data_IF_616461613808
#
_entry.id   IF_616461613808
#
_cell.length_a   1.000
_cell.length_b   1.000
_cell.length_c   1.000
_cell.angle_alpha   90.00
_cell.angle_beta   90.00
_cell.angle_gamma   90.00
#
_symmetry.space_group_name_H-M   'P 1'
#
loop_
_entity.id
_entity.type
_entity.pdbx_description
1 polymer ?
#
# COMPACT_ATOMS: atom_id res chain seq x y z
N UNK A 1 -7.98 -19.11 -3.98
CA UNK A 1 -8.20 -18.86 -2.58
C UNK A 1 -9.21 -17.31 -2.49
N UNK A 2 -9.66 -17.90 -1.14
CA UNK A 2 -10.52 -16.60 -0.75
C UNK A 2 -9.77 -15.48 -0.07
N UNK A 3 -10.41 -14.64 -1.00
CA UNK A 3 -10.24 -13.62 -0.71
C UNK A 3 -9.66 -13.06 1.60
N UNK A 4 -10.18 -13.24 1.88
CA UNK A 4 -10.38 -13.04 3.22
C UNK A 4 -8.85 -13.98 3.82
N UNK A 5 -8.63 -15.16 3.54
CA UNK A 5 -7.27 -16.21 3.54
C UNK A 5 -6.39 -15.32 2.81
N UNK A 6 -6.40 -14.89 1.71
CA UNK A 6 -5.53 -13.89 1.31
C UNK A 6 -4.45 -12.72 2.08
N UNK A 7 -5.85 -11.61 2.47
CA UNK A 7 -5.50 -10.70 3.13
C UNK A 7 -4.67 -11.13 4.66
N UNK A 8 -5.38 -12.33 5.53
CA UNK A 8 -4.62 -12.48 6.79
C UNK A 8 -3.19 -13.05 6.10
N UNK A 9 -2.93 -14.06 5.25
CA UNK A 9 -1.80 -14.84 4.87
C UNK A 9 -0.79 -13.94 4.59
N UNK A 10 -0.99 -13.12 3.17
CA UNK A 10 -0.16 -11.99 3.25
C UNK A 10 0.02 -10.46 3.67
N UNK A 11 -0.94 -10.73 4.60
CA UNK A 11 -0.71 -9.59 5.54
C UNK A 11 0.18 -9.62 6.63
N UNK A 12 0.51 -10.73 6.98
CA UNK A 12 1.28 -11.00 8.26
C UNK A 12 2.60 -11.51 7.56
N UNK A 13 2.73 -11.27 5.92
CA UNK A 13 4.02 -11.17 5.33
C UNK A 13 4.61 -9.93 5.67
N UNK A 14 3.77 -9.34 5.34
CA UNK A 14 4.16 -7.62 5.28
C UNK A 14 4.47 -7.45 6.58
N UNK A 15 3.58 -7.95 7.56
CA UNK A 15 4.37 -7.45 8.89
C UNK A 15 5.51 -7.79 9.56
N UNK A 16 5.99 -9.00 8.99
CA UNK A 16 7.08 -9.65 8.95
C UNK A 16 8.18 -8.28 8.12
N UNK A 17 8.28 -8.07 7.11
CA UNK A 17 8.88 -7.37 6.17
C UNK A 17 9.14 -8.07 5.26
N UNK A 18 8.32 -9.57 4.98
CA UNK A 18 8.50 -10.20 3.85
C UNK A 18 8.01 -10.51 2.92
N UNK A 19 6.97 -9.52 2.64
CA UNK A 19 5.74 -8.98 1.46
C UNK A 19 6.83 -8.28 0.48
N UNK A 20 6.76 -8.42 -0.65
CA UNK A 20 7.01 -7.99 -1.82
C UNK A 20 5.79 -7.89 -3.02
N UNK A 21 5.56 -6.62 -3.73
CA UNK A 21 4.95 -6.58 -4.81
C UNK A 21 5.50 -6.75 -6.38
N UNK A 22 5.18 -7.32 -7.26
CA UNK A 22 5.47 -7.43 -8.24
C UNK A 22 4.66 -6.73 -9.07
N UNK A 23 4.67 -5.86 -9.80
CA UNK A 23 3.40 -5.14 -10.89
C UNK A 23 3.86 -4.87 -12.32
N UNK A 24 3.10 -5.21 -13.06
CA UNK A 24 2.96 -5.15 -14.70
C UNK A 24 2.05 -3.83 -15.21
N UNK A 25 2.09 -3.97 -16.46
CA UNK A 25 1.55 -2.86 -17.48
C UNK A 25 0.17 -2.57 -16.98
N UNK A 26 -0.54 -3.99 -16.85
CA UNK A 26 -2.39 -4.13 -15.97
C UNK A 26 -2.53 -2.89 -15.02
N UNK A 27 -1.63 -2.44 -14.41
CA UNK A 27 -1.59 -1.34 -13.35
C UNK A 27 -1.33 -0.11 -14.01
N UNK A 28 -0.99 -0.07 -15.29
CA UNK A 28 -0.72 1.29 -16.00
C UNK A 28 -1.83 1.95 -16.63
N UNK A 29 -2.73 0.90 -17.24
CA UNK A 29 -3.69 0.71 -18.47
C UNK A 29 -4.49 1.78 -17.83
N UNK A 30 -5.13 1.67 -17.19
CA UNK A 30 -6.23 2.76 -16.06
C UNK A 30 -5.41 3.97 -16.41
N UNK A 31 -4.32 4.39 -16.33
CA UNK A 31 -3.89 5.37 -16.27
C UNK A 31 -3.47 6.15 -17.57
N UNK A 32 -3.92 5.54 -18.71
CA UNK A 32 -3.50 5.76 -20.09
C UNK A 32 -2.32 5.29 -20.55
N UNK A 33 -1.97 4.26 -19.80
CA UNK A 33 -0.68 3.74 -20.34
C UNK A 33 -0.48 3.05 -21.32
N UNK A 34 -0.09 2.00 -22.14
CA UNK A 34 -0.30 1.44 -23.34
C UNK A 34 0.25 -0.41 -22.31
N UNK A 35 -1.10 -1.13 -23.31
CA UNK A 35 -0.48 -2.18 -22.82
C UNK A 35 0.75 -3.02 -23.75
N UNK A 36 0.99 -3.67 -23.38
CA UNK A 36 2.21 -4.36 -24.77
C UNK A 36 1.73 -4.87 -25.73
N UNK A 37 0.11 -5.21 -26.16
CA UNK A 37 -0.56 -5.38 -27.48
C UNK A 37 -0.78 -4.10 -28.09
N UNK A 38 -0.83 -3.06 -26.81
CA UNK A 38 -1.30 -1.92 -27.96
C UNK A 38 0.02 -1.14 -28.71
N UNK A 39 1.68 -1.54 -28.15
CA UNK A 39 2.70 -1.04 -28.79
C UNK A 39 2.85 -1.60 -29.59
N UNK A 40 2.71 -3.06 -29.91
CA UNK A 40 2.61 -3.66 -31.40
C UNK A 40 1.70 -3.81 -31.98
N UNK A 41 0.66 -3.38 -31.98
CA UNK A 41 -0.54 -3.07 -32.91
C UNK A 41 -0.05 -2.63 -34.56
N UNK A 42 0.36 -1.35 -34.25
CA UNK A 42 0.88 -0.88 -35.48
C UNK A 42 1.88 -1.60 -36.31
N UNK A 43 3.16 -1.90 -35.53
CA UNK A 43 3.80 -3.19 -35.54
C UNK A 43 3.52 -4.23 -36.70
N UNK A 44 2.33 -5.02 -35.79
CA UNK A 44 2.09 -6.26 -36.46
C UNK A 44 1.09 -5.95 -37.70
N UNK A 45 0.85 -4.79 -37.93
CA UNK A 45 -0.26 -3.99 -39.21
C UNK A 45 0.68 -3.73 -40.41
N UNK A 46 1.67 -3.49 -40.00
CA UNK A 46 2.76 -3.26 -40.93
C UNK A 46 3.97 -4.33 -41.65
N UNK A 47 3.76 -5.63 -40.53
CA UNK A 47 4.61 -6.28 -40.42
C UNK A 47 3.29 -7.61 -41.65
N UNK A 48 1.93 -7.40 -41.60
CA UNK A 48 1.05 -7.96 -41.97
C UNK A 48 0.80 -9.03 -41.05
N UNK A 49 0.98 -9.26 -40.02
CA UNK A 49 0.44 -10.15 -39.06
C UNK A 49 -0.85 -10.59 -38.86
N UNK A 50 -1.42 -11.49 -38.75
CA UNK A 50 -2.81 -12.46 -38.36
C UNK A 50 -2.97 -11.68 -36.65
N UNK A 51 -3.70 -11.83 -36.05
CA UNK A 51 -4.23 -11.33 -35.13
C UNK A 51 -4.26 -12.84 -33.90
N UNK A 52 -4.15 -13.94 -34.89
CA UNK A 52 -3.80 -15.17 -34.40
C UNK A 52 -2.70 -15.27 -33.92
N UNK A 53 -1.66 -14.06 -33.92
CA UNK A 53 -0.15 -14.45 -33.93
C UNK A 53 0.13 -13.47 -32.46
N UNK A 54 0.65 -14.23 -31.02
CA UNK A 54 0.58 -14.21 -29.84
C UNK A 54 1.53 -13.97 -29.79
N UNK A 55 3.02 -14.64 -30.31
CA UNK A 55 3.93 -14.28 -29.53
C UNK A 55 4.70 -12.91 -29.69
N UNK A 56 4.21 -12.10 -28.84
CA UNK A 56 4.67 -9.93 -28.62
C UNK A 56 6.05 -10.17 -28.90
N UNK A 57 6.78 -10.67 -28.16
CA UNK A 57 8.29 -11.14 -28.46
C UNK A 57 9.23 -10.76 -29.65
N UNK A 58 8.62 -11.77 -30.15
CA UNK A 58 9.07 -12.25 -31.62
C UNK A 58 8.23 -11.58 -32.80
N UNK A 59 7.18 -10.53 -32.43
CA UNK A 59 6.56 -9.68 -33.44
C UNK A 59 7.81 -8.47 -33.20
N UNK A 60 7.88 -7.96 -32.42
CA UNK A 60 8.84 -7.32 -31.96
C UNK A 60 10.65 -7.35 -32.32
N UNK A 61 10.94 -8.43 -32.32
CA UNK A 61 11.99 -9.48 -32.98
C UNK A 61 12.04 -8.86 -34.43
N UNK A 62 10.62 -9.62 -35.07
CA UNK A 62 10.81 -9.48 -36.39
C UNK A 62 10.15 -7.88 -37.16
N UNK A 63 9.92 -7.28 -35.84
CA UNK A 63 9.81 -5.22 -36.91
C UNK A 63 11.54 -4.66 -36.45
N UNK A 64 11.76 -4.93 -35.79
CA UNK A 64 13.40 -4.57 -35.18
C UNK A 64 14.15 -4.88 -36.57
N UNK A 65 13.80 -6.36 -36.70
CA UNK A 65 14.93 -6.96 -37.86
C UNK A 65 14.50 -6.10 -39.36
N UNK A 66 12.94 -6.17 -39.59
CA UNK A 66 13.13 -5.80 -40.90
C UNK A 66 12.08 -4.48 -41.70
N UNK A 67 12.39 -3.62 -40.59
CA UNK A 67 11.95 -2.21 -40.44
C UNK A 67 13.14 -1.23 -39.94
N UNK A 68 13.15 0.13 -41.05
CA UNK A 68 14.53 0.35 -40.42
C UNK A 68 14.46 1.78 -39.43
N UNK A 69 15.41 1.26 -38.39
CA UNK A 69 15.13 2.35 -37.03
C UNK A 69 13.67 1.32 -36.27
N UNK A 70 13.64 -0.01 -36.46
CA UNK A 70 12.47 -0.43 -35.85
C UNK A 70 12.21 -0.42 -34.47
N UNK A 71 13.53 -0.27 -33.62
CA UNK A 71 14.02 0.00 -32.33
C UNK A 71 13.57 1.13 -32.08
N UNK A 72 14.20 2.25 -32.34
CA UNK A 72 13.79 3.25 -32.39
C UNK A 72 12.48 3.91 -32.32
N UNK A 73 11.93 3.38 -33.25
CA UNK A 73 10.00 3.73 -33.68
C UNK A 73 9.37 2.64 -32.51
N UNK A 74 10.06 1.75 -32.01
CA UNK A 74 9.25 0.95 -30.73
C UNK A 74 9.20 1.72 -29.41
N UNK A 75 10.86 2.27 -29.42
CA UNK A 75 11.07 3.11 -27.89
C UNK A 75 10.33 4.56 -28.17
N UNK A 76 10.15 5.31 -29.21
CA UNK A 76 9.33 6.29 -29.40
C UNK A 76 8.18 6.07 -29.30
N UNK A 77 7.40 5.16 -29.73
CA UNK A 77 5.89 4.94 -29.32
C UNK A 77 5.67 4.76 -27.87
N UNK A 78 6.30 3.51 -26.83
CA UNK A 78 6.30 3.40 -26.06
C UNK A 78 5.83 4.95 -25.15
N UNK A 79 7.93 5.76 -25.49
CA UNK A 79 7.86 6.85 -24.78
C UNK A 79 6.49 8.06 -25.34
N UNK A 80 5.99 8.13 -26.11
CA UNK A 80 4.84 8.82 -26.47
C UNK A 80 3.34 8.60 -25.96
N UNK A 81 3.50 7.27 -25.91
CA UNK A 81 2.36 6.51 -25.05
C UNK A 81 2.31 6.76 -23.44
N UNK A 82 3.56 6.94 -22.82
CA UNK A 82 4.01 7.23 -21.56
C UNK A 82 3.48 8.83 -21.55
N UNK A 83 3.85 9.69 -22.13
CA UNK A 83 3.91 11.03 -22.27
C UNK A 83 2.31 11.54 -22.01
N UNK A 84 1.27 10.83 -22.51
CA UNK A 84 -0.36 10.68 -22.23
C UNK A 84 -0.61 10.53 -21.06
N UNK A 85 -0.10 9.81 -20.17
CA UNK A 85 -0.54 9.15 -18.72
C UNK A 85 -1.14 10.25 -18.03
N UNK A 86 -1.80 10.00 -16.90
CA UNK A 86 -2.96 11.01 -16.15
C UNK A 86 -2.17 10.92 -14.76
N UNK A 87 -0.98 10.13 -14.79
CA UNK A 87 -0.55 10.10 -13.39
C UNK A 87 -0.88 8.94 -12.51
N UNK A 88 -0.39 8.78 -11.04
CA UNK A 88 -0.84 7.30 -10.84
C UNK A 88 -2.31 7.03 -10.30
N UNK A 89 -2.86 5.85 -10.46
CA UNK A 89 -4.05 5.59 -10.08
C UNK A 89 -4.08 5.32 -8.20
N UNK A 90 -4.72 4.92 -7.85
CA UNK A 90 -5.29 5.08 -6.31
C UNK A 90 -4.83 3.12 -6.00
N UNK A 91 -4.71 2.59 -7.23
CA UNK A 91 -3.90 1.26 -6.74
C UNK A 91 -2.34 1.64 -6.50
N UNK A 92 -2.04 2.18 -6.81
CA UNK A 92 -0.39 2.65 -6.64
C UNK A 92 -0.28 3.72 -5.59
N UNK A 93 -1.33 4.38 -4.87
CA UNK A 93 -0.92 5.12 -3.60
C UNK A 93 -1.40 3.83 -2.57
N UNK A 94 -2.22 2.99 -2.74
CA UNK A 94 -2.08 2.11 -1.97
C UNK A 94 -1.39 1.15 -2.40
N UNK A 95 -0.69 1.00 -3.07
CA UNK A 95 0.91 0.19 -3.03
C UNK A 95 1.77 0.73 -2.10
N UNK A 96 2.12 2.06 -2.30
CA UNK A 96 3.08 3.09 -1.81
C UNK A 96 2.70 3.00 0.14
N UNK A 97 1.61 2.77 0.09
CA UNK A 97 1.02 3.08 1.37
C UNK A 97 1.45 1.10 2.14
N UNK A 98 1.57 0.14 1.61
CA UNK A 98 1.94 -1.12 1.72
C UNK A 98 3.25 -0.84 2.79
N UNK A 99 3.68 -1.55 3.81
CA UNK A 99 4.85 -1.58 4.36
C UNK A 99 6.08 -2.90 3.70
N UNK A 100 5.97 -2.55 2.40
CA UNK A 100 6.51 -3.07 1.38
C UNK A 100 7.68 -2.59 1.29
N UNK A 101 9.04 -3.29 1.59
CA UNK A 101 10.59 -2.84 1.27
C UNK A 101 10.83 -2.61 -0.14
N UNK A 102 10.78 -3.89 -1.15
CA UNK A 102 10.50 -3.79 -2.48
C UNK A 102 9.08 -3.64 -3.21
N UNK A 103 9.74 -2.76 -4.43
CA UNK A 103 8.40 -3.33 -5.35
C UNK A 103 8.98 -3.86 -6.82
N UNK A 104 8.91 -4.38 -7.86
CA UNK A 104 9.24 -5.15 -8.78
C UNK A 104 8.29 -4.69 -9.38
N UNK A 105 8.56 -4.23 -10.71
CA UNK A 105 7.94 -3.92 -12.19
C UNK A 105 8.84 -4.24 -13.30
N UNK A 106 8.01 -4.32 -14.34
CA UNK A 106 7.80 -4.79 -15.98
C UNK A 106 7.77 -3.14 -16.38
N UNK A 107 7.33 -2.46 -15.56
CA UNK A 107 7.08 -1.48 -16.63
C UNK A 107 7.88 -0.15 -17.08
N UNK A 108 7.64 0.35 -17.76
CA UNK A 108 8.21 1.65 -17.90
C UNK A 108 8.49 2.74 -17.70
N UNK A 109 7.64 3.03 -16.79
CA UNK A 109 6.97 4.36 -16.82
C UNK A 109 7.28 4.78 -15.13
N UNK A 110 6.71 5.84 -14.68
CA UNK A 110 7.26 6.72 -13.28
C UNK A 110 6.02 6.56 -12.27
N UNK A 111 5.03 5.97 -12.51
CA UNK A 111 3.89 6.06 -11.49
C UNK A 111 4.08 5.48 -10.22
N UNK A 112 4.93 4.93 -10.11
CA UNK A 112 5.26 4.10 -8.39
C UNK A 112 6.65 5.45 -7.56
N UNK A 113 7.49 5.74 -8.99
CA UNK A 113 8.33 6.96 -8.69
C UNK A 113 7.53 8.36 -8.00
N UNK A 114 6.44 8.35 -8.75
CA UNK A 114 5.45 9.54 -8.10
C UNK A 114 4.84 9.39 -7.12
N UNK A 115 4.54 8.23 -6.88
CA UNK A 115 4.23 7.87 -5.60
C UNK A 115 4.78 8.05 -3.94
N UNK A 116 6.29 7.55 -4.64
CA UNK A 116 7.09 6.94 -3.48
C UNK A 116 8.50 7.58 -4.26
N UNK A 117 8.83 9.32 -3.62
CA UNK A 117 9.76 9.80 -4.41
C UNK A 117 10.99 9.77 -3.45
N UNK A 118 10.84 8.96 -2.01
CA UNK A 118 11.80 9.31 -1.48
C UNK A 118 12.73 7.64 -1.66
N UNK A 119 11.60 6.98 -2.84
CA UNK A 119 12.24 5.28 -2.67
C UNK A 119 13.60 5.56 -4.15
N UNK A 120 14.77 4.42 -3.27
CA UNK A 120 15.46 4.27 -4.71
C UNK A 120 14.98 3.18 -5.67
N UNK A 121 15.46 4.13 -6.69
CA UNK A 121 15.20 3.03 -8.43
C UNK A 121 15.91 2.87 -8.72
N UNK A 122 16.22 1.39 -9.06
CA UNK A 122 17.09 0.26 -9.71
C UNK A 122 16.75 0.28 -11.01
N UNK A 123 17.14 0.69 -12.40
CA UNK A 123 16.46 0.85 -13.57
C UNK A 123 17.71 -0.11 -14.38
N UNK A 124 18.95 -0.50 -13.76
CA UNK A 124 20.02 -1.05 -14.99
C UNK A 124 20.57 -2.19 -13.72
N UNK A 125 21.13 -3.39 -14.54
CA UNK A 125 22.01 -4.51 -13.73
C UNK A 125 23.26 -3.04 -12.46
N UNK A 126 23.74 -2.16 -13.26
CA UNK A 126 24.63 -1.71 -12.42
C UNK A 126 24.23 -1.44 -10.93
N UNK A 127 23.17 -0.45 -10.92
CA UNK A 127 22.51 0.33 -9.77
C UNK A 127 21.94 -1.04 -8.84
N UNK A 128 21.65 -2.23 -9.22
CA UNK A 128 21.85 -3.22 -7.93
C UNK A 128 22.99 -3.30 -7.01
N UNK A 129 23.64 -2.75 -7.65
CA UNK A 129 25.57 -3.35 -7.03
C UNK A 129 24.94 -2.40 -5.84
N UNK A 130 24.38 -1.22 -5.22
CA UNK A 130 24.08 -0.40 -4.16
C UNK A 130 23.11 -0.99 -3.54
N UNK A 131 22.09 -1.54 -3.92
CA UNK A 131 21.27 -2.51 -3.17
C UNK A 131 21.17 -2.88 -1.89
N UNK A 132 22.09 -3.16 -1.57
CA UNK A 132 21.99 -3.08 0.38
C UNK A 132 21.83 -1.79 1.03
N UNK A 133 22.76 -0.50 0.59
CA UNK A 133 23.19 0.23 0.61
C UNK A 133 21.76 1.82 0.79
N UNK A 134 21.02 1.28 0.07
CA UNK A 134 19.57 2.13 -0.06
C UNK A 134 19.23 1.90 1.23
N UNK A 135 18.73 3.30 1.76
CA UNK A 135 17.65 3.27 3.11
C UNK A 135 16.07 2.79 2.44
N UNK A 136 15.21 2.75 2.94
CA UNK A 136 13.79 3.00 2.78
C UNK A 136 13.41 2.03 1.54
N UNK A 137 12.21 2.09 0.93
CA UNK A 137 11.72 1.33 -0.33
C UNK A 137 12.24 1.24 -1.53
N UNK A 138 12.44 0.57 -1.92
CA UNK A 138 13.38 0.31 -3.25
C UNK A 138 12.02 0.10 -4.54
N UNK A 139 12.29 0.28 -5.55
CA UNK A 139 11.70 0.33 -7.09
C UNK A 139 12.87 -0.43 -7.97
N UNK A 140 12.52 -1.89 -8.34
CA UNK A 140 13.45 -2.35 -9.20
C UNK A 140 12.25 -2.53 -10.65
N UNK A 141 13.19 -1.91 -11.74
CA UNK A 141 12.57 -1.92 -12.39
C UNK A 141 13.36 -3.51 -13.80
N UNK A 142 12.76 -4.37 -13.66
CA UNK A 142 13.20 -5.34 -14.86
C UNK A 142 13.89 -5.32 -16.12
N UNK A 143 12.89 -4.62 -16.70
CA UNK A 143 13.15 -4.10 -17.57
C UNK A 143 13.35 -3.15 -18.30
N UNK A 144 14.18 -2.65 -17.38
CA UNK A 144 14.84 -0.65 -17.68
C UNK A 144 13.85 0.10 -17.72
N UNK A 145 14.70 1.21 -17.94
CA UNK A 145 13.96 2.35 -17.94
C UNK A 145 13.97 3.11 -19.58
N UNK A 146 13.16 3.56 -20.37
CA UNK A 146 13.46 4.00 -21.70
C UNK A 146 14.71 5.70 -21.27
N UNK A 147 15.48 4.96 -21.94
CA UNK A 147 16.74 6.51 -21.43
C UNK A 147 16.42 7.64 -22.42
N UNK A 148 16.86 8.82 -21.28
CA UNK A 148 16.11 10.10 -21.91
C UNK A 148 17.29 10.89 -22.82
N UNK A 149 18.54 9.75 -22.84
CA UNK A 149 19.91 10.01 -23.93
C UNK A 149 19.72 8.74 -24.45
N UNK A 150 20.07 8.88 -25.61
CA UNK A 150 20.90 8.40 -26.43
C UNK A 150 22.36 7.48 -26.51
N UNK A 151 22.61 7.94 -25.11
CA UNK A 151 23.96 7.58 -25.23
C UNK A 151 24.38 6.49 -23.81
N UNK A 152 22.95 6.60 -23.18
CA UNK A 152 22.67 5.38 -22.35
C UNK A 152 22.80 4.08 -22.63
N UNK A 153 24.12 3.13 -22.44
CA UNK A 153 24.67 2.30 -23.01
C UNK A 153 23.14 0.90 -22.94
N UNK A 154 22.67 0.84 -21.97
CA UNK A 154 21.79 -0.35 -21.83
C UNK A 154 20.25 -0.41 -21.90
N UNK A 155 20.15 -0.72 -23.64
CA UNK A 155 18.59 -0.67 -24.24
C UNK A 155 17.76 -1.85 -23.24
N UNK A 156 16.41 -1.03 -22.94
CA UNK A 156 15.48 -1.99 -22.75
C UNK A 156 15.15 -3.09 -22.98
N UNK A 157 14.50 -4.07 -22.05
CA UNK A 157 13.82 -5.39 -22.41
C UNK A 157 12.79 -4.85 -23.75
N UNK A 158 12.71 -5.66 -24.77
CA UNK A 158 11.48 -5.32 -25.70
C UNK A 158 11.17 -6.45 -26.55
N UNK A 159 12.63 -6.50 -26.74
CA UNK A 159 12.47 -7.95 -28.34
C UNK A 159 12.66 -9.88 -28.09
N UNK A 160 12.04 -10.34 -28.30
CA UNK A 160 12.76 -11.95 -28.21
C UNK A 160 13.81 -12.02 -27.63
N UNK A 161 15.09 -11.20 -28.60
CA UNK A 161 16.42 -11.40 -27.79
C UNK A 161 17.06 -11.36 -27.29
N UNK A 162 16.46 -9.96 -26.41
CA UNK A 162 16.67 -9.18 -25.34
C UNK A 162 16.26 -9.93 -24.26
N UNK A 163 14.80 -10.33 -23.95
CA UNK A 163 14.26 -12.15 -23.50
C UNK A 163 15.62 -12.72 -23.11
N UNK A 164 15.81 -13.52 -24.31
CA UNK A 164 17.06 -15.11 -24.46
C UNK A 164 18.00 -14.44 -23.68
N UNK A 165 18.37 -13.07 -23.80
CA UNK A 165 20.01 -12.74 -23.42
C UNK A 165 19.72 -12.20 -22.06
N UNK A 166 18.46 -11.82 -21.24
CA UNK A 166 18.13 -11.18 -20.26
C UNK A 166 18.86 -11.60 -19.15
N UNK A 167 19.28 -12.73 -18.52
CA UNK A 167 20.09 -13.70 -17.50
C UNK A 167 21.96 -13.03 -17.87
N UNK A 168 22.04 -12.99 -18.51
CA UNK A 168 23.77 -12.59 -19.22
C UNK A 168 23.71 -11.22 -19.09
N UNK A 169 22.82 -10.86 -19.87
CA UNK A 169 23.00 -8.95 -19.55
C UNK A 169 22.29 -8.01 -17.97
N UNK A 170 21.60 -9.12 -17.06
CA UNK A 170 21.10 -8.42 -16.54
C UNK A 170 21.71 -9.55 -15.07
N UNK A 171 22.80 -9.52 -14.89
CA UNK A 171 22.61 -10.79 -13.71
C UNK A 171 22.49 -10.58 -12.74
N UNK A 172 23.08 -9.09 -12.04
CA UNK A 172 22.41 -9.23 -10.56
C UNK A 172 20.98 -9.27 -10.02
N UNK A 173 20.81 -8.22 -11.07
CA UNK A 173 18.58 -8.33 -11.29
C UNK A 173 18.64 -9.72 -11.25
N UNK A 174 18.85 -10.60 -12.15
CA UNK A 174 18.37 -11.82 -12.11
C UNK A 174 18.61 -12.73 -11.00
N UNK A 175 19.94 -12.84 -10.13
CA UNK A 175 20.16 -13.28 -8.49
C UNK A 175 19.58 -12.87 -7.92
N UNK A 176 19.21 -11.09 -7.64
CA UNK A 176 18.52 -10.59 -7.14
C UNK A 176 16.63 -11.19 -6.88
N UNK A 177 16.24 -10.86 -8.40
CA UNK A 177 15.15 -11.78 -8.37
C UNK A 177 14.83 -13.12 -8.22
N UNK A 178 15.61 -14.38 -8.02
CA UNK A 178 15.12 -15.43 -7.75
C UNK A 178 15.95 -15.64 -6.36
N UNK A 179 16.34 -14.78 -5.75
CA UNK A 179 16.74 -14.55 -4.23
C UNK A 179 15.52 -14.09 -3.67
N UNK A 180 15.02 -13.10 -4.07
CA UNK A 180 13.78 -12.41 -3.68
C UNK A 180 12.49 -13.52 -3.76
N UNK A 181 12.31 -14.29 -5.04
CA UNK A 181 11.55 -15.28 -5.23
C UNK A 181 11.45 -16.83 -4.27
N UNK A 182 12.74 -16.82 -3.73
CA UNK A 182 13.40 -18.04 -2.80
C UNK A 182 12.86 -17.39 -1.64
N UNK A 183 13.08 -16.56 -1.39
CA UNK A 183 13.05 -16.15 0.28
C UNK A 183 12.03 -14.81 0.74
N UNK A 184 10.83 -14.79 -0.27
CA UNK A 184 9.87 -13.87 -0.08
C UNK A 184 8.61 -13.94 -0.79
N UNK A 185 7.41 -13.71 -0.14
CA UNK A 185 6.43 -13.88 -0.22
C UNK A 185 5.70 -12.91 -1.33
N UNK A 186 5.65 -13.09 -2.95
CA UNK A 186 5.72 -12.26 -3.76
C UNK A 186 3.89 -12.22 -3.98
N UNK A 187 3.27 -10.99 -4.28
CA UNK A 187 1.83 -10.59 -4.57
C UNK A 187 2.37 -9.83 -5.97
N UNK A 188 1.83 -10.85 -7.16
CA UNK A 188 1.72 -9.89 -8.70
C UNK A 188 0.28 -9.45 -8.98
N UNK A 189 0.65 -8.07 -9.33
CA UNK A 189 -0.41 -7.28 -9.92
C UNK A 189 -0.13 -6.68 -11.43
N UNK A 190 -1.33 -7.18 -12.36
CA UNK A 190 -1.76 -6.29 -13.58
C UNK A 190 -0.73 -6.88 -14.15
N UNK A 191 -0.23 -8.75 -14.20
CA UNK A 191 0.89 -9.24 -14.97
C UNK A 191 -0.07 -10.00 -15.92
N UNK A 192 0.74 -9.87 -17.14
CA UNK A 192 0.35 -10.97 -18.32
C UNK A 192 1.64 -11.84 -17.93
N UNK A 193 0.45 -13.26 -17.21
CA UNK A 193 1.88 -14.64 -17.49
C UNK A 193 2.58 -14.41 -18.55
N UNK A 194 2.27 -14.35 -19.82
CA UNK A 194 2.82 -14.73 -21.19
C UNK A 194 4.31 -14.12 -21.21
N UNK A 195 4.94 -13.15 -20.38
CA UNK A 195 5.87 -12.61 -20.12
C UNK A 195 7.38 -13.62 -20.00
N UNK A 196 8.02 -13.67 -20.89
CA UNK A 196 9.44 -14.69 -21.30
C UNK A 196 9.78 -15.15 -19.65
N UNK A 197 10.54 -13.56 -19.24
CA UNK A 197 11.18 -13.79 -17.95
C UNK A 197 10.14 -14.18 -16.59
N UNK A 198 9.47 -13.81 -16.64
CA UNK A 198 8.10 -14.51 -15.82
C UNK A 198 7.91 -15.86 -15.69
N UNK A 199 7.79 -16.35 -16.99
CA UNK A 199 7.70 -17.89 -17.41
C UNK A 199 9.02 -18.60 -17.10
N UNK A 200 10.09 -18.17 -17.57
CA UNK A 200 11.48 -18.63 -16.72
C UNK A 200 11.52 -18.75 -15.53
N UNK A 201 11.19 -17.88 -14.55
CA UNK A 201 10.99 -17.75 -13.39
C UNK A 201 9.97 -18.89 -12.17
N UNK A 202 8.86 -18.66 -13.31
CA UNK A 202 7.87 -19.58 -12.86
C UNK A 202 8.36 -21.42 -12.97
N UNK A 203 8.78 -21.57 -14.30
CA UNK A 203 9.34 -22.73 -14.35
C UNK A 203 10.75 -22.66 -13.64
N UNK A 204 11.56 -22.28 -13.22
CA UNK A 204 12.67 -22.66 -11.91
C UNK A 204 11.88 -22.96 -10.67
N UNK A 205 10.90 -21.93 -10.47
CA UNK A 205 9.62 -22.73 -9.04
C UNK A 205 9.49 -23.80 -9.14
N UNK A 206 9.51 -24.08 -9.97
CA UNK A 206 8.43 -25.92 -10.34
C UNK A 206 9.58 -26.48 -10.17
N UNK A 207 11.04 -26.32 -10.85
CA UNK A 207 11.99 -27.69 -10.70
C UNK A 207 12.70 -27.25 -9.06
N UNK A 208 12.71 -26.20 -8.62
CA UNK A 208 12.66 -26.18 -6.87
C UNK A 208 11.71 -26.14 -5.94
N UNK A 209 10.66 -26.82 -6.06
CA UNK A 209 10.01 -27.03 -5.87
C UNK A 209 9.54 -27.74 -3.79
N UNK A 210 10.87 -28.72 -4.20
CA UNK A 210 10.96 -29.32 -2.50
C UNK A 210 11.83 -28.32 -1.57
N UNK A 211 11.89 -27.22 -1.76
CA UNK A 211 12.47 -26.01 -1.27
C UNK A 211 11.92 -25.69 -0.31
N UNK A 212 10.58 -25.87 0.30
CA UNK A 212 9.49 -25.07 1.10
C UNK A 212 9.70 -24.05 0.40
N UNK A 213 9.46 -23.63 -0.59
CA UNK A 213 9.63 -21.83 -1.13
C UNK A 213 8.41 -21.46 -0.36
N UNK A 214 8.32 -19.80 -0.38
CA UNK A 214 7.13 -19.45 0.46
C UNK A 214 6.34 -19.10 -0.65
N UNK A 215 5.13 -18.98 0.07
CA UNK A 215 3.63 -19.39 -1.22
C UNK A 215 3.43 -18.04 -1.71
N UNK A 216 3.77 -17.73 -2.89
CA UNK A 216 3.13 -16.38 -3.42
C UNK A 216 1.89 -16.02 -4.16
N UNK A 217 1.56 -15.08 -4.32
CA UNK A 217 -0.29 -14.79 -4.71
C UNK A 217 -0.05 -14.10 -6.15
N UNK A 218 -0.89 -14.15 -6.52
CA UNK A 218 -1.80 -13.51 -7.94
C UNK A 218 -3.30 -13.07 -8.19
N UNK A 219 -3.60 -12.15 -7.99
CA UNK A 219 -4.72 -11.34 -8.12
C UNK A 219 -5.37 -11.55 -10.07
N UNK A 220 -5.95 -12.18 -10.06
CA UNK A 220 -7.19 -12.34 -11.56
C UNK A 220 -8.29 -12.33 -11.61
N UNK A 221 -8.75 -11.51 -12.78
CA UNK A 221 -10.05 -11.42 -13.56
C UNK A 221 -10.75 -12.74 -13.54
N UNK A 222 -11.89 -13.44 -12.86
CA UNK A 222 -12.22 -14.72 -13.33
C UNK A 222 -13.54 -14.08 -14.27
N UNK A 223 -13.08 -15.21 -15.80
CA UNK A 223 -13.97 -14.79 -16.84
C UNK A 223 -15.34 -15.16 -16.05
N UNK A 224 -16.57 -14.67 -17.10
CA UNK A 224 -17.84 -15.43 -17.34
C UNK A 224 -18.19 -16.23 -17.95
N UNK A 225 -17.64 -16.09 -19.27
CA UNK A 225 -18.28 -16.50 -20.52
C UNK A 225 -17.18 -17.89 -20.52
N UNK A 226 -18.05 -19.36 -20.48
CA UNK A 226 -17.93 -20.66 -20.51
C UNK A 226 -16.43 -20.96 -21.23
N UNK A 227 -16.36 -20.64 -22.20
CA UNK A 227 -15.24 -20.53 -23.13
C UNK A 227 -13.94 -20.41 -22.43
N UNK A 228 -14.03 -19.25 -21.96
CA UNK A 228 -12.88 -18.55 -21.39
C UNK A 228 -12.09 -19.20 -19.79
N UNK A 229 -13.31 -19.49 -19.33
CA UNK A 229 -13.56 -19.85 -17.95
C UNK A 229 -12.77 -21.54 -18.23
N UNK A 230 -12.81 -22.12 -19.22
CA UNK A 230 -11.51 -23.37 -19.39
C UNK A 230 -10.42 -22.98 -19.22
N UNK A 231 -10.18 -22.54 -20.00
CA UNK A 231 -8.34 -21.88 -20.10
C UNK A 231 -8.29 -21.27 -18.88
N UNK A 232 -8.59 -20.07 -18.20
CA UNK A 232 -8.68 -19.22 -17.20
C UNK A 232 -8.22 -20.44 -15.76
N UNK A 233 -8.70 -21.28 -15.58
CA UNK A 233 -9.02 -22.72 -14.74
C UNK A 233 -7.19 -23.99 -14.70
N UNK A 234 -7.23 -23.63 -16.59
CA UNK A 234 -6.20 -24.18 -16.18
C UNK A 234 -4.83 -23.23 -16.28
N UNK A 235 -5.11 -22.14 -16.57
CA UNK A 235 -4.15 -21.02 -15.97
C UNK A 235 -3.51 -20.97 -14.32
N UNK A 236 -5.05 -21.21 -13.75
CA UNK A 236 -4.58 -21.06 -12.11
C UNK A 236 -4.09 -22.54 -11.53
N UNK A 237 -4.50 -23.82 -12.22
CA UNK A 237 -3.79 -24.91 -11.67
C UNK A 237 -2.40 -24.97 -12.42
N UNK A 238 -2.17 -24.51 -13.30
CA UNK A 238 -0.40 -24.20 -13.38
C UNK A 238 0.50 -23.03 -12.75
N UNK A 239 -0.53 -22.23 -12.35
CA UNK A 239 -0.44 -21.07 -11.70
C UNK A 239 0.31 -21.70 -9.93
N UNK A 240 -0.60 -22.52 -10.04
CA UNK A 240 -0.59 -23.33 -8.38
C UNK A 240 0.62 -24.22 -8.65
N UNK A 241 0.61 -25.17 -9.58
CA UNK A 241 2.06 -25.82 -9.35
C UNK A 241 3.14 -25.13 -9.30
N UNK A 242 3.50 -23.92 -9.80
CA UNK A 242 4.79 -22.69 -9.55
C UNK A 242 4.29 -22.22 -8.18
N UNK A 243 3.69 -23.18 -6.94
CA UNK A 243 4.00 -22.42 -6.27
C UNK A 243 2.68 -20.79 -5.75
N UNK A 244 1.88 -20.24 -7.01
CA UNK A 244 1.29 -19.01 -7.11
C UNK A 244 0.16 -19.17 -6.34
N UNK A 245 -1.11 -18.90 -5.23
CA UNK A 245 -2.36 -19.45 -5.23
C UNK A 245 -2.80 -17.82 -5.68
N UNK A 246 -3.75 -18.27 -6.73
CA UNK A 246 -4.79 -17.07 -7.39
C UNK A 246 -5.82 -16.55 -6.69
N UNK A 247 -6.02 -15.27 -6.25
CA UNK A 247 -7.06 -14.59 -5.56
C UNK A 247 -7.64 -14.44 -6.90
N UNK A 248 -9.37 -14.82 -7.03
CA UNK A 248 -9.92 -14.58 -8.05
C UNK A 248 -11.05 -13.36 -7.80
N UNK A 249 -11.24 -12.66 -8.74
CA UNK A 249 -11.81 -11.34 -8.78
C UNK A 249 -12.88 -11.20 -9.86
N UNK A 250 -14.08 -10.65 -9.44
CA UNK A 250 -15.41 -10.71 -10.92
C UNK A 250 -14.46 -8.86 -11.45
N UNK A 251 -14.59 -7.99 -10.92
CA UNK A 251 -14.05 -6.97 -11.13
C UNK A 251 -12.57 -6.46 -11.01
N UNK A 252 -12.20 -5.68 -11.52
CA UNK A 252 -10.90 -5.15 -11.06
C UNK A 252 -10.81 -3.91 -10.35
N UNK A 253 -11.70 -3.46 -10.11
CA UNK A 253 -12.21 -2.54 -9.14
C UNK A 253 -12.08 -3.43 -8.12
N UNK A 254 -12.32 -4.42 -7.66
CA UNK A 254 -12.00 -5.17 -6.47
C UNK A 254 -10.65 -4.90 -5.89
N UNK A 255 -9.42 -4.83 -6.79
CA UNK A 255 -8.22 -5.00 -6.36
C UNK A 255 -7.97 -3.71 -5.42
N UNK A 256 -8.52 -2.49 -5.58
CA UNK A 256 -8.22 -1.15 -4.73
C UNK A 256 -9.00 -1.38 -3.48
N UNK A 257 -9.69 -2.23 -3.53
CA UNK A 257 -10.75 -3.05 -2.04
C UNK A 257 -9.42 -4.37 -0.85
N UNK A 258 -9.10 -4.61 -1.80
CA UNK A 258 -8.53 -5.92 -1.51
C UNK A 258 -6.93 -5.25 -0.71
N UNK A 259 -6.35 -4.14 -1.96
CA UNK A 259 -5.26 -3.66 -1.48
C UNK A 259 -5.48 -2.63 -0.01
N UNK A 260 -6.77 -2.01 -0.06
CA UNK A 260 -7.41 -1.02 1.05
C UNK A 260 -7.44 -2.33 2.14
N UNK A 261 -8.14 -3.13 2.19
CA UNK A 261 -7.80 -4.15 3.25
C UNK A 261 -6.34 -4.36 4.04
N UNK A 262 -5.54 -4.67 2.92
CA UNK A 262 -4.22 -5.22 3.39
C UNK A 262 -3.50 -4.05 3.71
N UNK A 263 -3.53 -3.10 3.83
CA UNK A 263 -3.05 -1.84 4.03
C UNK A 263 -3.52 -1.67 5.98
N UNK A 264 -5.02 -2.07 5.65
CA UNK A 264 -5.50 -1.99 6.93
C UNK A 264 -4.73 -2.79 8.06
N UNK A 265 -4.91 -4.17 7.36
CA UNK A 265 -3.77 -5.37 8.10
C UNK A 265 -2.60 -5.00 8.87
N UNK A 266 -2.02 -4.45 7.79
CA UNK A 266 -0.08 -4.03 7.88
C UNK A 266 -0.11 -2.87 8.34
N UNK A 267 -1.11 -1.80 8.86
CA UNK A 267 -0.88 -0.65 9.59
C UNK A 267 -0.66 -0.92 10.78
N UNK A 268 0.39 -0.33 11.37
CA UNK A 268 0.63 -0.19 13.15
C UNK A 268 -0.66 -0.06 13.51
N UNK A 269 -0.94 -0.68 14.47
CA UNK A 269 -1.95 -1.12 15.66
C UNK A 269 -2.01 0.04 16.22
N UNK A 270 -1.94 1.12 16.27
CA UNK A 270 -2.17 2.77 16.72
C UNK A 270 -3.34 3.95 16.24
N UNK A 271 -3.42 4.09 16.96
CA UNK A 271 -4.79 5.67 16.91
C UNK A 271 -3.76 6.48 17.50
N UNK A 272 -3.88 7.63 16.64
CA UNK A 272 -3.41 9.37 17.59
C UNK A 272 -4.97 9.60 17.65
N UNK A 273 -4.77 10.23 19.16
CA UNK A 273 -5.75 10.64 19.72
C UNK A 273 -5.22 12.26 19.66
N UNK A 274 -6.44 13.04 19.27
CA UNK A 274 -6.03 14.70 19.19
C UNK A 274 -7.46 15.33 19.57
N UNK A 275 -6.81 16.88 19.99
CA UNK A 275 -7.98 17.46 20.43
C UNK A 275 -7.70 18.14 22.04
N UNK A 276 -8.94 19.36 22.29
CA UNK A 276 -8.88 19.64 23.59
C UNK A 276 -10.69 20.37 23.67
N UNK A 277 -10.79 20.23 24.96
CA UNK A 277 -11.87 20.40 25.50
C UNK A 277 -12.04 20.15 26.85
N UNK A 278 -12.76 20.83 27.35
CA UNK A 278 -13.39 21.36 28.94
C UNK A 278 -13.90 20.07 29.34
N UNK A 279 -13.04 18.77 30.27
CA UNK A 279 -14.29 17.61 30.78
C UNK A 279 -15.18 18.44 31.56
N UNK A 280 -15.24 18.77 33.06
CA UNK A 280 -16.26 19.48 33.14
C UNK A 280 -17.29 19.88 32.74
N UNK A 281 -16.99 20.51 31.23
CA UNK A 281 -18.27 21.28 30.61
C UNK A 281 -18.79 20.26 29.78
N UNK A 282 -17.78 19.30 29.09
CA UNK A 282 -18.22 18.21 27.81
C UNK A 282 -18.40 16.60 28.76
N UNK A 283 -19.20 16.58 29.57
CA UNK A 283 -19.52 15.12 29.92
C UNK A 283 -19.28 13.88 29.18
N UNK A 284 -19.94 14.50 27.98
CA UNK A 284 -20.30 13.36 26.65
C UNK A 284 -18.81 12.70 26.37
N UNK A 285 -17.77 13.73 25.63
CA UNK A 285 -17.14 14.19 25.48
C UNK A 285 -15.67 13.10 26.46
N UNK A 286 -15.54 13.51 27.56
CA UNK A 286 -15.27 12.62 28.59
C UNK A 286 -15.51 10.95 28.53
N UNK A 287 -16.64 10.72 28.63
CA UNK A 287 -17.31 9.49 28.53
C UNK A 287 -16.90 8.49 27.22
N UNK A 288 -16.61 9.09 26.07
CA UNK A 288 -16.34 8.96 24.84
C UNK A 288 -14.56 8.54 24.91
N UNK A 289 -14.28 9.39 25.58
CA UNK A 289 -12.75 8.89 25.82
C UNK A 289 -12.16 8.09 26.85
N UNK A 290 -13.23 8.09 27.63
CA UNK A 290 -13.16 6.60 28.50
C UNK A 290 -13.52 5.01 27.93
N UNK A 291 -14.86 5.24 27.53
CA UNK A 291 -15.35 4.09 26.19
C UNK A 291 -14.13 3.44 25.17
N UNK A 292 -14.06 4.70 24.94
CA UNK A 292 -12.84 4.45 23.54
C UNK A 292 -11.35 3.75 24.11
N UNK A 293 -11.18 4.21 25.24
CA UNK A 293 -9.88 3.68 25.63
C UNK A 293 -9.88 2.34 26.32
N UNK A 294 -10.81 1.91 26.79
CA UNK A 294 -11.17 0.38 27.11
C UNK A 294 -11.46 -0.27 26.47
N UNK A 295 -11.91 0.14 24.89
CA UNK A 295 -12.32 -0.93 23.55
C UNK A 295 -11.05 -0.91 23.13
N UNK A 296 -10.42 0.20 23.19
CA UNK A 296 -8.65 0.15 22.41
C UNK A 296 -7.70 -1.58 23.21
N UNK A 297 -7.81 -1.18 24.62
CA UNK A 297 -7.22 -2.13 25.59
C UNK A 297 -7.72 -3.27 25.39
N UNK A 298 -8.95 -3.64 24.63
CA UNK A 298 -9.48 -4.56 24.52
C UNK A 298 -9.14 -5.69 22.95
N UNK A 299 -8.81 -4.47 22.00
CA UNK A 299 -8.39 -4.87 21.14
C UNK A 299 -7.07 -4.91 21.05
N UNK A 300 -5.91 -4.37 21.45
CA UNK A 300 -4.66 -4.52 21.78
C UNK A 300 -4.12 -3.39 20.50
N UNK A 301 -5.60 -2.83 20.71
CA UNK A 301 -5.05 -0.94 19.87
C UNK A 301 -4.02 0.12 20.28
N UNK A 302 -2.96 0.35 20.43
CA UNK A 302 -2.18 1.48 21.00
C UNK A 302 -2.41 2.56 20.89
N UNK A 303 -2.40 3.46 21.45
CA UNK A 303 -2.85 5.21 21.90
C UNK A 303 -1.49 5.92 21.65
N UNK A 304 -1.70 6.87 20.25
CA UNK A 304 -0.56 7.30 20.47
C UNK A 304 -1.13 9.23 20.55
N UNK A 305 -0.63 9.85 21.44
CA UNK A 305 -1.13 11.70 21.25
C UNK A 305 0.21 12.13 22.12
N UNK A 306 -0.45 13.77 22.38
CA UNK A 306 0.60 14.74 22.43
C UNK A 306 0.46 15.54 23.95
N UNK A 307 -0.51 14.29 24.63
CA UNK A 307 -0.50 14.42 25.98
C UNK A 307 -1.48 15.49 26.19
N UNK A 308 -2.37 15.85 25.46
CA UNK A 308 -3.48 16.54 25.35
C UNK A 308 -4.57 15.88 26.04
N UNK A 309 -5.69 16.89 26.43
CA UNK A 309 -6.88 15.99 27.52
C UNK A 309 -7.83 15.06 26.74
N UNK A 310 -8.00 14.74 25.93
CA UNK A 310 -8.22 13.42 24.94
C UNK A 310 -7.52 12.73 24.75
N UNK A 311 -6.18 12.87 25.07
CA UNK A 311 -5.16 12.06 24.94
C UNK A 311 -5.00 11.21 26.27
N UNK A 312 -4.57 11.88 27.38
CA UNK A 312 -4.69 11.89 28.83
C UNK A 312 -5.99 10.48 29.03
N UNK A 313 -7.12 10.98 28.77
CA UNK A 313 -8.11 10.26 29.19
C UNK A 313 -8.43 9.05 28.50
N UNK A 314 -8.08 8.82 27.52
CA UNK A 314 -7.98 7.41 26.70
C UNK A 314 -7.07 6.88 26.62
N UNK A 315 -5.61 7.19 27.55
CA UNK A 315 -4.60 6.69 27.90
C UNK A 315 -4.58 6.42 29.16
N UNK A 316 -5.48 6.39 30.26
CA UNK A 316 -5.59 6.36 31.24
C UNK A 316 -6.59 4.86 31.26
N UNK A 317 -7.46 5.13 30.81
CA UNK A 317 -8.24 4.18 30.13
C UNK A 317 -7.78 2.98 29.91
N UNK A 318 -7.10 2.97 28.58
CA UNK A 318 -6.26 2.49 27.87
C UNK A 318 -5.65 1.35 29.23
N UNK A 319 -4.80 2.07 30.08
CA UNK A 319 -3.49 1.22 31.03
C UNK A 319 -4.79 0.72 32.99
N UNK A 320 -5.71 1.47 32.78
CA UNK A 320 -6.51 0.62 33.30
C UNK A 320 -7.15 -0.68 32.55
N UNK A 321 -7.38 -0.75 31.40
CA UNK A 321 -7.99 -1.81 30.99
C UNK A 321 -7.20 -3.09 30.98
N UNK A 322 -5.91 -2.52 31.14
CA UNK A 322 -4.92 -3.69 30.59
C UNK A 322 -4.45 -3.94 31.91
N UNK A 323 -4.27 -3.23 32.68
CA UNK A 323 -4.00 -3.55 34.45
C UNK A 323 -5.07 -4.93 34.93
N UNK A 324 -6.47 -4.61 34.13
CA UNK A 324 -7.61 -5.13 34.54
C UNK A 324 -7.53 -6.80 34.06
N UNK A 325 -7.01 -6.62 33.08
CA UNK A 325 -6.46 -7.91 32.31
C UNK A 325 -5.09 -8.76 32.74
N UNK A 326 -3.92 -7.97 33.91
CA UNK A 326 -3.12 -8.11 34.26
C UNK A 326 -1.91 -8.09 33.30
N UNK A 327 -2.49 -7.43 31.80
CA UNK A 327 -1.10 -7.43 31.01
C UNK A 327 -0.48 -5.87 31.16
N UNK A 328 0.58 -5.98 30.86
CA UNK A 328 1.34 -4.72 31.57
C UNK A 328 2.59 -4.82 30.06
N UNK A 329 1.77 -4.09 28.66
CA UNK A 329 2.76 -3.90 27.38
C UNK A 329 2.53 -1.89 27.52
N UNK A 330 4.25 -1.84 27.88
CA UNK A 330 4.54 -0.59 27.54
C UNK A 330 4.47 0.00 26.07
N UNK A 331 4.01 -0.86 25.05
CA UNK A 331 3.75 -0.44 24.05
C UNK A 331 2.74 0.69 23.36
N UNK A 332 1.58 0.01 24.37
CA UNK A 332 0.48 0.45 24.29
C UNK A 332 -0.22 2.04 24.29
N UNK A 333 0.68 2.54 24.89
CA UNK A 333 0.68 4.02 25.17
C UNK A 333 1.90 4.59 25.15
N UNK A 334 1.86 5.47 23.78
CA UNK A 334 3.25 6.28 23.38
C UNK A 334 2.40 7.92 23.56
N UNK A 335 3.09 8.59 24.81
CA UNK A 335 3.29 10.17 24.28
C UNK A 335 4.38 10.89 24.12
N UNK A 336 4.02 12.01 23.48
CA UNK A 336 4.98 12.77 22.78
C UNK A 336 5.04 14.34 23.74
N UNK A 337 6.15 14.52 23.90
CA UNK A 337 6.09 15.89 24.27
C UNK A 337 7.45 16.76 23.40
N UNK A 338 7.32 17.54 23.65
CA UNK A 338 8.01 18.75 22.78
C UNK A 338 9.26 19.02 23.85
N UNK A 339 10.42 18.79 23.11
CA UNK A 339 11.71 19.03 24.60
C UNK A 339 11.54 20.56 24.95
N UNK A 340 11.18 20.56 26.05
CA UNK A 340 11.48 22.14 26.74
C UNK A 340 12.84 21.74 27.81
N UNK A 341 13.85 22.81 28.05
CA UNK A 341 14.61 22.74 28.99
C UNK A 341 13.90 22.64 30.59
N UNK A 342 13.71 21.97 31.35
CA UNK A 342 13.52 22.17 32.92
C UNK A 342 11.93 22.26 32.94
N UNK A 343 11.22 21.41 31.84
CA UNK A 343 10.04 20.80 32.74
C UNK A 343 10.02 19.76 33.69
N UNK A 344 10.05 20.09 35.19
CA UNK A 344 9.49 18.88 35.90
C UNK A 344 8.40 17.84 35.15
N UNK A 345 8.94 16.84 35.49
CA UNK A 345 7.66 15.64 34.81
C UNK A 345 6.31 15.16 36.03
N UNK A 346 5.82 16.13 37.11
CA UNK A 346 5.03 15.94 37.79
C UNK A 346 3.84 16.30 37.37
N UNK A 347 2.86 15.01 37.84
CA UNK A 347 1.93 14.65 37.23
C UNK A 347 1.57 14.11 35.99
N UNK A 348 2.78 13.41 35.21
CA UNK A 348 2.21 12.45 34.35
C UNK A 348 2.45 11.30 34.50
N UNK A 349 1.41 10.45 34.22
CA UNK A 349 1.08 9.23 34.14
C UNK A 349 2.34 7.76 33.35
N UNK A 350 2.98 7.41 34.15
CA UNK A 350 4.05 6.63 33.52
C UNK A 350 3.72 5.36 32.94
N UNK A 351 2.38 5.45 32.39
CA UNK A 351 1.58 4.41 31.97
C UNK A 351 2.07 3.98 30.45
N UNK A 352 3.02 5.17 30.24
CA UNK A 352 3.44 3.64 29.11
C UNK A 352 4.83 4.38 28.07
N UNK A 353 5.30 4.56 26.99
CA UNK A 353 6.47 5.43 26.31
C UNK A 353 6.07 6.91 26.73
N UNK A 354 7.16 7.56 26.76
CA UNK A 354 7.35 8.68 26.66
C UNK A 354 8.77 9.21 25.84
N UNK A 355 8.23 10.06 24.85
CA UNK A 355 9.17 10.71 23.42
C UNK A 355 9.21 12.02 24.09
N UNK A 356 10.36 12.67 23.83
CA UNK A 356 10.94 14.18 23.65
C UNK A 356 11.15 14.25 22.18
N UNK A 357 10.57 14.93 21.51
CA UNK A 357 10.81 15.71 20.50
C UNK A 357 11.62 16.92 20.33
N UNK A 358 12.92 16.65 19.47
CA UNK A 358 13.58 17.99 19.65
C UNK A 358 12.95 19.32 18.95
N UNK A 359 12.37 18.37 17.49
CA UNK A 359 12.09 19.34 16.39
C UNK A 359 11.26 19.94 16.88
N UNK A 360 10.49 20.92 15.85
CA UNK A 360 9.05 22.07 15.69
C UNK A 360 7.91 21.23 16.09
N UNK A 361 6.84 21.49 16.11
CA UNK A 361 5.32 21.19 17.09
C UNK A 361 4.52 20.66 15.79
N UNK A 362 5.05 20.97 14.61
CA UNK A 362 4.59 20.59 13.31
C UNK A 362 5.15 19.76 12.74
N UNK A 363 6.52 19.51 13.16
CA UNK A 363 7.44 18.09 12.51
C UNK A 363 6.73 16.99 13.74
N UNK A 364 6.61 17.17 14.89
CA UNK A 364 6.28 16.05 15.94
C UNK A 364 5.40 16.23 15.71
N UNK A 365 4.25 16.46 15.40
CA UNK A 365 2.67 16.38 14.95
C UNK A 365 2.75 15.46 13.77
N UNK A 366 3.48 15.55 12.46
CA UNK A 366 3.84 14.67 11.26
C UNK A 366 4.61 13.43 11.71
N UNK A 367 5.45 13.34 12.67
CA UNK A 367 5.60 12.11 13.30
C UNK A 367 4.91 11.33 14.23
N UNK A 368 3.69 12.04 14.72
CA UNK A 368 3.40 11.25 15.71
C UNK A 368 1.79 10.58 14.59
N UNK A 369 1.57 11.12 13.75
CA UNK A 369 0.11 10.49 12.97
C UNK A 369 0.92 9.74 11.83
N UNK A 370 2.12 10.22 11.59
CA UNK A 370 2.46 9.43 10.44
C UNK A 370 2.65 7.40 10.65
N UNK A 371 2.42 7.61 12.48
CA UNK A 371 3.05 6.16 12.42
C UNK A 371 1.10 5.56 12.92
N UNK A 372 0.34 6.59 13.12
CA UNK A 372 -0.98 5.85 13.44
C UNK A 372 -1.95 5.78 12.20
N UNK A 373 -2.64 4.52 12.35
CA UNK A 373 -3.52 3.93 11.66
C UNK A 373 -5.02 4.92 11.41
N UNK A 374 -5.10 5.83 11.96
CA UNK A 374 -6.27 6.84 11.95
C UNK A 374 -5.84 7.81 13.21
N UNK A 375 -6.27 8.69 13.03
CA UNK A 375 -6.49 10.26 14.03
C UNK A 375 -8.14 9.88 14.37
N UNK A 376 -8.50 10.31 16.02
CA UNK A 376 -9.56 10.35 16.28
C UNK A 376 -9.66 12.08 16.83
N UNK A 377 -10.38 12.34 16.89
CA UNK A 377 -10.59 13.55 16.99
C UNK A 377 -11.46 14.45 17.98
N UNK A 378 -11.49 15.00 19.11
CA UNK A 378 -12.55 15.15 20.16
C UNK A 378 -12.62 16.82 20.48
N UNK A 379 -13.56 17.68 19.94
CA UNK A 379 -13.01 18.74 20.24
C UNK A 379 -11.71 19.83 19.91
N UNK A 380 -11.12 20.63 20.37
CA UNK A 380 -9.84 21.09 19.67
C UNK A 380 -10.11 22.85 19.30
N UNK A 381 -9.04 23.22 19.52
CA UNK A 381 -8.79 25.16 18.63
C UNK A 381 -7.64 24.65 17.49
N UNK A 382 -7.06 26.11 17.44
CA UNK A 382 -6.27 26.31 15.98
C UNK A 382 -5.27 24.67 16.16
N UNK A 383 -4.73 24.11 16.92
CA UNK A 383 -3.63 22.96 17.38
C UNK A 383 -4.03 21.43 16.69
N UNK A 384 -5.35 21.29 16.48
CA UNK A 384 -6.10 20.79 16.08
C UNK A 384 -6.16 20.69 14.60
N UNK A 385 -7.06 21.87 14.50
CA UNK A 385 -6.60 22.02 12.94
C UNK A 385 -5.91 21.57 12.04
N UNK A 386 -4.65 21.81 12.82
CA UNK A 386 -3.45 21.65 12.09
C UNK A 386 -3.22 20.39 11.95
N UNK A 387 -3.39 19.86 13.08
CA UNK A 387 -3.28 17.78 13.17
C UNK A 387 -4.41 17.52 11.92
N UNK A 388 -5.25 18.13 11.85
CA UNK A 388 -6.28 17.73 10.71
C UNK A 388 -5.80 17.58 9.26
N UNK A 389 -5.49 18.97 9.44
CA UNK A 389 -4.56 19.39 8.05
C UNK A 389 -3.89 18.79 7.84
N UNK A 390 -2.34 18.13 8.47
CA UNK A 390 -1.45 17.48 8.76
C UNK A 390 -1.79 15.64 8.02
N UNK A 391 -2.89 15.44 8.28
CA UNK A 391 -3.69 14.05 8.22
C UNK A 391 -4.31 14.42 7.11
N UNK A 392 -5.30 15.57 6.53
CA UNK A 392 -5.10 15.26 4.68
C UNK A 392 -3.97 15.45 4.10
N UNK A 393 -2.72 15.86 4.32
CA UNK A 393 -1.20 15.81 3.55
C UNK A 393 -0.87 14.69 3.72
N UNK A 394 -0.78 13.67 4.60
CA UNK A 394 -0.51 13.09 4.53
C UNK A 394 -1.32 11.17 4.40
N UNK A 395 -2.35 11.21 4.12
CA UNK A 395 -3.79 10.32 4.04
C UNK A 395 -4.12 9.62 4.97
N UNK A 396 -3.60 10.19 6.45
CA UNK A 396 -4.34 9.43 7.59
C UNK A 396 -5.32 9.46 7.95
N UNK A 397 -6.98 8.73 7.53
CA UNK A 397 -7.65 8.41 8.29
C UNK A 397 -8.35 9.53 9.07
N UNK A 398 -9.16 10.01 9.42
CA UNK A 398 -9.71 11.32 9.94
C UNK A 398 -11.36 11.07 10.90
N UNK A 399 -11.39 10.58 11.84
CA UNK A 399 -12.56 9.93 12.49
C UNK A 399 -12.54 11.05 13.73
N UNK A 400 -13.12 12.33 13.59
CA UNK A 400 -13.93 13.41 14.14
C UNK A 400 -15.30 13.13 14.67
N UNK A 401 -15.46 13.67 16.36
CA UNK A 401 -16.84 13.11 16.74
C UNK A 401 -17.23 14.49 17.00
N UNK A 402 -18.53 14.68 17.45
CA UNK A 402 -19.34 15.58 17.55
C UNK A 402 -19.33 16.32 18.95
N UNK A 403 -18.82 15.04 20.23
CA UNK A 403 -19.04 15.41 21.47
C UNK A 403 -18.55 16.75 22.02
N UNK A 404 -17.85 17.34 21.66
CA UNK A 404 -17.68 18.67 22.32
C UNK A 404 -17.13 19.60 20.86
N UNK A 405 -17.33 21.46 21.06
CA UNK A 405 -17.30 22.57 20.18
C UNK A 405 -15.96 22.47 19.50
N UNK A 406 -15.31 22.57 18.84
CA UNK A 406 -13.85 23.20 18.25
C UNK A 406 -14.33 22.55 16.47
N UNK A 407 -12.74 22.36 16.39
CA UNK A 407 -12.17 22.07 15.25
C UNK A 407 -12.82 20.92 14.82
N UNK A 408 -12.74 19.43 15.84
CA UNK A 408 -13.51 18.03 15.42
C UNK A 408 -14.89 18.28 15.13
N UNK A 409 -15.73 19.01 15.54
CA UNK A 409 -17.21 19.28 15.51
C UNK A 409 -17.31 20.09 14.17
N UNK A 410 -16.59 20.75 14.09
CA UNK A 410 -16.75 21.62 12.26
C UNK A 410 -16.12 20.45 11.26
N UNK A 411 -15.06 19.58 11.96
CA UNK A 411 -14.71 18.61 10.58
C UNK A 411 -16.31 17.60 10.30
N UNK A 412 -16.07 17.21 11.69
CA UNK A 412 -17.25 16.35 11.72
C UNK A 412 -18.71 16.87 10.44
N UNK A 413 -19.41 17.95 11.45
CA UNK A 413 -20.67 18.82 10.15
C UNK A 413 -19.68 18.41 8.47
N UNK A 414 -18.68 19.02 8.51
CA UNK A 414 -18.35 19.27 6.91
C UNK A 414 -18.18 17.92 6.55
N UNK A 415 -17.75 16.65 6.72
CA UNK A 415 -17.61 15.53 6.26
C UNK A 415 -19.41 15.11 6.46
N UNK A 416 -20.17 15.53 7.34
CA UNK A 416 -21.63 15.04 7.45
C UNK A 416 -22.24 16.04 6.28
N UNK A 417 -22.00 16.93 5.53
CA UNK A 417 -22.75 17.77 4.79
C UNK A 417 -21.97 17.64 3.52
N UNK A 418 -21.00 16.57 3.37
CA UNK A 418 -20.59 15.75 1.77
C UNK A 418 -19.48 17.17 1.81
N UNK A 419 -19.13 18.05 2.38
CA UNK A 419 -18.18 19.73 2.05
C UNK A 419 -17.06 18.56 1.59
N UNK A 420 -16.28 17.79 3.07
CA UNK A 420 -15.33 17.01 3.25
C UNK A 420 -15.61 15.13 2.87
N UNK A 421 -15.33 14.44 2.49
CA UNK A 421 -14.60 12.98 2.51
C UNK A 421 -13.66 12.52 3.41
N UNK A 422 -14.36 11.24 3.77
CA UNK A 422 -12.94 10.54 5.09
C UNK A 422 -13.32 9.29 4.03
N UNK A 423 -11.94 9.00 3.87
CA UNK A 423 -11.38 8.03 2.93
C UNK A 423 -10.36 7.43 4.47
N UNK A 424 -11.46 6.06 4.85
CA UNK A 424 -10.54 4.79 5.42
C UNK A 424 -9.68 3.85 4.37
N UNK A 425 -8.53 4.22 4.36
CA UNK A 425 -7.18 3.58 3.84
C UNK A 425 -7.34 3.55 2.55
N UNK A 426 -7.93 4.67 2.12
CA UNK A 426 -8.16 4.93 0.19
C UNK A 426 -9.35 4.68 -0.14
N UNK A 427 -10.43 4.38 0.42
CA UNK A 427 -11.76 4.02 0.67
C UNK A 427 -12.63 5.13 0.80
N UNK A 428 -13.42 5.21 0.51
CA UNK A 428 -14.78 6.38 0.94
C UNK A 428 -15.08 5.32 2.06
N UNK A 429 -15.33 6.14 3.13
CA UNK A 429 -16.34 5.70 4.78
C UNK A 429 -17.57 6.03 3.99
N UNK A 430 -18.21 4.90 4.23
CA UNK A 430 -19.90 5.12 3.86
C UNK A 430 -20.71 5.84 4.95
N UNK A 431 -21.23 6.65 4.20
CA UNK A 431 -22.11 7.84 5.15
C UNK A 431 -22.75 7.50 6.53
N UNK A 432 -23.46 6.10 6.29
CA UNK A 432 -24.46 5.34 7.60
C UNK A 432 -23.14 5.15 8.26
N UNK A 433 -21.90 4.68 8.43
CA UNK A 433 -20.52 4.38 9.44
C UNK A 433 -20.26 5.76 9.91
N UNK A 434 -19.75 6.64 9.00
CA UNK A 434 -19.86 7.71 9.73
C UNK A 434 -20.70 8.74 10.58
N UNK A 435 -22.18 8.61 10.49
CA UNK A 435 -22.86 8.71 10.96
C UNK A 435 -22.81 8.28 12.32
N UNK A 436 -22.93 6.96 12.50
CA UNK A 436 -22.74 6.83 13.81
C UNK A 436 -21.30 7.21 15.16
N UNK A 437 -20.37 7.59 14.42
CA UNK A 437 -19.90 8.73 15.36
C UNK A 437 -20.20 9.89 16.02
N UNK A 438 -21.70 9.87 16.09
CA UNK A 438 -22.03 11.30 16.44
C UNK A 438 -23.59 10.55 17.12
N UNK A 439 -23.99 9.14 17.13
CA UNK A 439 -24.95 8.79 17.71
C UNK A 439 -24.85 8.83 18.95
N UNK A 440 -24.20 8.42 20.34
CA UNK A 440 -23.78 8.59 21.48
C UNK A 440 -22.22 8.09 21.52
N UNK A 441 -21.29 8.49 22.88
CA UNK A 441 -20.40 8.39 23.17
C UNK A 441 -20.24 6.38 23.70
N UNK A 442 -20.90 5.38 23.57
CA UNK A 442 -20.47 4.41 23.54
C UNK A 442 -20.59 3.66 22.00
N UNK A 443 -21.79 4.22 21.24
CA UNK A 443 -21.69 3.94 19.88
C UNK A 443 -20.62 4.22 18.89
N UNK A 444 -20.04 5.70 19.43
CA UNK A 444 -18.94 6.02 18.52
C UNK A 444 -17.38 5.32 18.77
N UNK A 445 -17.38 5.18 20.00
CA UNK A 445 -16.20 4.40 20.33
C UNK A 445 -16.42 2.74 19.86
N UNK A 446 -17.60 2.48 20.04
CA UNK A 446 -17.74 0.93 19.46
C UNK A 446 -17.01 0.65 18.04
N UNK A 447 -17.99 2.13 17.24
CA UNK A 447 -17.65 1.61 15.81
C UNK A 447 -16.24 2.52 15.80
N UNK A 448 -15.79 3.19 16.16
CA UNK A 448 -13.84 3.84 15.68
C UNK A 448 -13.45 2.24 15.83
N UNK A 449 -13.41 1.23 17.05
CA UNK A 449 -12.94 0.31 17.05
C UNK A 449 -13.09 -0.46 15.80
N UNK A 450 -14.28 -1.01 15.75
CA UNK A 450 -14.75 -1.81 14.47
C UNK A 450 -13.99 -1.33 13.20
N UNK A 451 -14.24 -0.02 12.91
CA UNK A 451 -13.72 0.45 11.69
C UNK A 451 -11.87 0.47 12.11
N UNK A 452 -11.02 0.55 13.10
CA UNK A 452 -9.81 0.30 13.45
C UNK A 452 -9.45 -1.52 13.64
N UNK A 453 -10.04 -2.45 13.47
CA UNK A 453 -10.28 -3.63 13.94
C UNK A 453 -9.12 -4.15 12.46
N UNK A 454 -8.37 -5.29 12.63
CA UNK A 454 -7.70 -5.91 11.68
C UNK A 454 -8.73 -6.40 11.42
N UNK A 455 -9.61 -6.41 10.27
CA UNK A 455 -10.74 -7.47 9.73
C UNK A 455 -9.68 -9.05 9.88
N UNK A 456 -9.61 -9.07 11.05
CA UNK A 456 -9.98 -10.63 10.88
C UNK A 456 -11.50 -11.21 10.03
N UNK A 457 -11.31 -11.41 8.61
CA UNK A 457 -12.23 -12.14 7.83
C UNK A 457 -13.67 -12.21 8.70
N UNK A 458 -14.63 -11.27 8.29
CA UNK A 458 -16.02 -11.39 8.69
C UNK A 458 -16.02 -13.29 8.86
N UNK A 459 -15.77 -13.49 9.66
CA UNK A 459 -16.45 -15.17 9.85
C UNK A 459 -18.37 -15.05 9.87
N UNK A 460 -18.58 -15.25 8.77
CA UNK A 460 -20.16 -15.26 8.26
C UNK A 460 -20.06 -16.41 7.61
#
# INVERSE_FOLDING_TARGET
MQVADFIKEFGEALDANSGVIFAGAGLSVPCGGPSWIDVLEKPRKTMGLPKSFQDLPLLAQYYIDNEPGGREVLENTIRTSLLKMTGPSIVHELISRLPVMEIWTTNYDTLFEQQLPDAQVFKDDLSIGGFWKAPGKKIIKMHGELPHDKADIEKIVISRQDYEQFQKRFPRTWAKLNSTFTTQRMLFLGLSFNDPNILHLLSLARVHYYLETPQHYVILRRPSDSASLKNHNLVVSDLRRSGIETVEISDFSEIASILSELVLFSAPSSVFIGGSFDASSFTAAEQFCHRLGFRLAEEGISVVSGANTPGRLVSQSVASGMAAKGNHDSNMITSYFQSRPAETLSGINRAGRIIFYGQSRTEMRREMLSKCRAAVFVGGSAGTTEEISICEAIGVPILSVPYADGAAKQHWNEVRTGTKKVNLFGLPLAPAQFEMLGRGPDVAAGEIVSLLKRSAVRTG
#
